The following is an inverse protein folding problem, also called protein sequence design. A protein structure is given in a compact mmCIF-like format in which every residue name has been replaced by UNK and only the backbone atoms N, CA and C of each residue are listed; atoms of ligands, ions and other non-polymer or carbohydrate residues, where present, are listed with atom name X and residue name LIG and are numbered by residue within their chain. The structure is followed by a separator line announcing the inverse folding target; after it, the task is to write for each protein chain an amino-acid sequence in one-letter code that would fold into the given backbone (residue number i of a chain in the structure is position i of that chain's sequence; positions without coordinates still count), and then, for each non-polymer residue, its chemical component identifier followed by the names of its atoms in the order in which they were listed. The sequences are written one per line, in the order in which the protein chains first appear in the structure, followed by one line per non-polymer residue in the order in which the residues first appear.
data_IF_331199731338
#
_entry.id   IF_331199731338
#
_cell.length_a   1.000
_cell.length_b   1.000
_cell.length_c   1.000
_cell.angle_alpha   90.00
_cell.angle_beta   90.00
_cell.angle_gamma   90.00
#
_symmetry.space_group_name_H-M   'P 1'
#
loop_
_entity.id
_entity.type
_entity.pdbx_description
1 polymer ?
#
# COMPACT_ATOMS: atom_id res chain seq x y z
N UNK A 1 -46.36 -66.69 -26.54
CA UNK A 1 -47.15 -65.58 -25.39
C UNK A 1 -45.88 -65.98 -24.49
N UNK A 2 -44.85 -65.09 -24.70
CA UNK A 2 -44.59 -63.30 -23.94
C UNK A 2 -43.97 -63.58 -22.52
N UNK A 3 -43.11 -62.84 -22.45
CA UNK A 3 -42.42 -61.92 -21.58
C UNK A 3 -41.29 -61.41 -21.78
N UNK A 4 -40.59 -60.14 -22.44
CA UNK A 4 -39.03 -59.42 -22.71
C UNK A 4 -39.52 -58.88 -21.32
N UNK A 5 -38.75 -58.95 -20.28
CA UNK A 5 -38.50 -58.51 -18.92
C UNK A 5 -38.02 -57.21 -19.29
N UNK A 6 -38.18 -56.16 -19.01
CA UNK A 6 -37.65 -54.96 -19.26
C UNK A 6 -36.36 -54.39 -18.65
N UNK A 7 -35.64 -54.42 -19.51
CA UNK A 7 -34.12 -53.76 -18.67
C UNK A 7 -33.94 -52.65 -18.42
N UNK A 8 -35.10 -51.59 -18.97
CA UNK A 8 -35.19 -49.99 -18.80
C UNK A 8 -35.18 -49.62 -17.39
N UNK A 9 -36.08 -50.62 -16.79
CA UNK A 9 -36.58 -49.86 -15.55
C UNK A 9 -35.31 -49.73 -14.02
N UNK A 10 -34.10 -50.94 -14.56
CA UNK A 10 -33.36 -50.80 -13.40
C UNK A 10 -32.07 -49.60 -13.36
N UNK A 11 -32.13 -49.43 -14.63
CA UNK A 11 -30.88 -48.38 -14.76
C UNK A 11 -31.89 -46.79 -14.05
N UNK A 12 -33.16 -46.63 -13.96
CA UNK A 12 -33.65 -45.36 -13.87
C UNK A 12 -33.84 -45.40 -12.33
N UNK A 13 -33.89 -46.20 -11.60
CA UNK A 13 -33.84 -45.99 -10.53
C UNK A 13 -32.64 -46.14 -9.49
N UNK A 14 -31.61 -46.61 -10.02
CA UNK A 14 -30.15 -46.41 -9.72
C UNK A 14 -29.77 -44.67 -10.07
N UNK A 15 -29.79 -44.40 -10.83
CA UNK A 15 -29.43 -43.21 -11.53
C UNK A 15 -30.59 -41.90 -9.69
N UNK A 16 -31.47 -42.31 -9.63
CA UNK A 16 -32.40 -41.20 -9.16
C UNK A 16 -31.62 -41.61 -7.42
N UNK A 17 -31.36 -42.65 -6.90
CA UNK A 17 -31.01 -42.96 -5.79
C UNK A 17 -29.29 -42.26 -6.01
N UNK A 18 -28.60 -42.16 -6.57
CA UNK A 18 -27.17 -41.36 -7.12
C UNK A 18 -27.18 -39.94 -6.72
N UNK A 19 -28.28 -39.56 -7.20
CA UNK A 19 -28.40 -38.07 -7.63
C UNK A 19 -29.11 -37.32 -6.27
N UNK A 20 -29.75 -38.56 -5.43
CA UNK A 20 -30.32 -37.88 -3.78
C UNK A 20 -29.04 -38.08 -2.90
N UNK A 21 -27.79 -39.01 -3.33
CA UNK A 21 -26.74 -39.47 -2.27
C UNK A 21 -26.11 -38.11 -2.58
N UNK A 22 -25.61 -37.16 -3.49
CA UNK A 22 -25.40 -36.15 -3.59
C UNK A 22 -25.68 -34.90 -3.11
N UNK A 23 -26.78 -35.00 -3.06
CA UNK A 23 -27.87 -33.46 -2.22
C UNK A 23 -27.85 -33.61 -0.73
N UNK A 24 -27.30 -34.94 -0.32
CA UNK A 24 -27.44 -35.05 1.27
C UNK A 24 -26.42 -34.82 1.77
N UNK A 25 -25.11 -34.68 1.20
CA UNK A 25 -23.76 -34.24 1.66
C UNK A 25 -23.66 -32.47 1.15
N UNK A 26 -23.90 -31.98 2.49
CA UNK A 26 -23.52 -30.89 1.88
C UNK A 26 -21.70 -30.15 2.04
N UNK A 27 -21.07 -30.32 1.00
CA UNK A 27 -19.68 -29.83 1.63
C UNK A 27 -19.30 -28.91 2.17
N UNK A 28 -19.30 -28.87 3.93
CA UNK A 28 -19.05 -28.05 4.51
C UNK A 28 -18.03 -27.31 3.70
N UNK A 29 -17.57 -26.73 2.92
CA UNK A 29 -16.04 -26.30 2.57
C UNK A 29 -16.29 -25.07 4.51
N UNK A 30 -15.74 -25.72 4.89
CA UNK A 30 -15.00 -24.79 5.61
C UNK A 30 -14.12 -23.86 5.45
N UNK A 31 -14.38 -22.65 5.10
CA UNK A 31 -14.18 -21.54 4.75
C UNK A 31 -13.34 -21.06 5.68
N UNK A 32 -11.84 -21.49 6.28
CA UNK A 32 -11.06 -20.60 6.96
C UNK A 32 -11.11 -19.11 7.11
N UNK A 33 -11.79 -18.51 8.27
CA UNK A 33 -12.20 -17.07 8.14
C UNK A 33 -11.23 -16.83 8.45
N UNK A 34 -9.94 -16.81 8.81
CA UNK A 34 -8.93 -16.14 9.48
C UNK A 34 -7.54 -15.89 8.09
N UNK A 35 -7.58 -16.13 6.94
CA UNK A 35 -6.85 -15.96 6.16
C UNK A 35 -5.49 -14.66 6.28
N UNK A 36 -6.37 -13.96 6.71
CA UNK A 36 -6.61 -12.49 6.81
C UNK A 36 -5.90 -11.79 8.77
N UNK A 37 -6.31 -12.70 9.29
CA UNK A 37 -6.37 -12.75 10.49
C UNK A 37 -4.94 -12.10 11.35
N UNK A 38 -4.71 -11.22 12.06
CA UNK A 38 -3.72 -10.46 12.62
C UNK A 38 -3.63 -11.18 14.21
N UNK A 39 -1.95 -11.48 14.99
CA UNK A 39 -2.27 -12.46 16.26
C UNK A 39 -1.60 -11.00 17.04
N UNK A 40 -1.60 -11.07 18.00
CA UNK A 40 -1.38 -10.30 19.31
C UNK A 40 0.81 -10.85 19.18
N UNK A 41 1.20 -9.41 19.58
CA UNK A 41 2.40 -9.78 19.47
C UNK A 41 2.93 -10.30 17.70
N UNK A 42 2.16 -10.35 17.10
CA UNK A 42 2.62 -9.98 15.06
C UNK A 42 3.78 -8.65 15.05
N UNK A 43 4.64 -9.63 14.78
CA UNK A 43 5.74 -8.38 13.97
C UNK A 43 6.43 -8.90 12.76
N UNK A 44 6.30 -7.92 11.35
CA UNK A 44 7.43 -8.14 10.34
C UNK A 44 8.27 -7.11 10.24
N UNK A 45 9.16 -7.18 9.83
CA UNK A 45 10.32 -6.11 9.38
C UNK A 45 11.35 -6.90 8.74
N UNK A 46 10.79 -6.78 7.52
CA UNK A 46 12.04 -7.27 6.62
C UNK A 46 11.96 -6.69 4.70
N UNK A 47 12.93 -6.86 4.23
CA UNK A 47 13.08 -6.67 2.44
C UNK A 47 12.46 -7.71 1.79
N UNK A 48 11.48 -7.39 0.77
CA UNK A 48 11.00 -8.32 -0.01
C UNK A 48 10.55 -8.05 -1.62
N UNK A 49 10.48 -8.73 -2.44
CA UNK A 49 10.98 -8.43 -4.14
C UNK A 49 9.67 -8.04 -4.27
N UNK A 50 9.75 -7.24 -4.90
CA UNK A 50 8.77 -5.88 -5.78
C UNK A 50 7.99 -7.26 -6.48
N UNK A 51 6.86 -7.67 -6.42
CA UNK A 51 6.34 -8.48 -6.95
C UNK A 51 4.57 -7.98 -7.62
N UNK A 52 4.25 -8.55 -8.02
CA UNK A 52 3.00 -7.96 -8.66
C UNK A 52 1.83 -7.63 -7.62
N UNK A 53 2.47 -8.54 -6.04
CA UNK A 53 1.16 -7.72 -5.11
C UNK A 53 1.15 -6.41 -4.50
N UNK A 54 2.29 -6.40 -4.41
CA UNK A 54 2.83 -4.90 -4.21
C UNK A 54 2.74 -3.72 -5.56
N UNK A 55 2.87 -4.09 -6.22
CA UNK A 55 2.85 -3.08 -7.80
C UNK A 55 1.23 -2.87 -7.40
N UNK A 56 0.60 -4.15 -7.76
CA UNK A 56 -0.91 -3.63 -7.38
C UNK A 56 -1.76 -2.54 -7.03
N UNK A 57 -0.73 -2.69 -5.56
CA UNK A 57 -1.43 -1.69 -4.31
C UNK A 57 -0.96 -0.42 -4.38
N UNK A 58 0.37 -0.12 -4.75
CA UNK A 58 0.85 1.17 -5.28
C UNK A 58 0.29 1.81 -6.45
N UNK A 59 0.01 1.19 -7.51
CA UNK A 59 -0.91 1.76 -8.63
C UNK A 59 -2.31 2.20 -8.31
N UNK A 60 -3.19 1.25 -7.19
CA UNK A 60 -4.68 2.07 -7.09
C UNK A 60 -3.85 3.48 -5.89
N UNK A 61 -3.12 3.38 -5.61
CA UNK A 61 -2.68 4.56 -4.75
C UNK A 61 -2.78 6.07 -5.32
N UNK A 62 -3.92 6.91 -4.21
CA UNK A 62 -4.09 8.35 -4.74
C UNK A 62 -3.64 9.47 -3.84
N UNK A 63 -3.12 10.09 -3.66
CA UNK A 63 -2.40 10.92 -3.24
C UNK A 63 -3.24 12.44 -2.94
N UNK A 64 -3.21 13.04 -1.94
CA UNK A 64 -4.43 13.81 -1.82
C UNK A 64 -3.38 15.26 -2.04
N UNK A 65 -4.05 16.43 -2.65
CA UNK A 65 -3.73 17.45 -3.41
C UNK A 65 -2.98 18.42 -3.18
N UNK A 66 -2.53 18.22 -1.22
CA UNK A 66 -1.69 18.80 -0.45
C UNK A 66 -0.44 18.20 -0.24
N UNK A 67 0.20 18.44 0.36
CA UNK A 67 1.40 18.11 0.82
C UNK A 67 2.30 19.36 1.84
N UNK A 68 3.02 18.82 3.41
CA UNK A 68 3.51 19.91 4.47
C UNK A 68 5.09 19.53 4.31
N UNK A 69 5.55 20.54 3.91
CA UNK A 69 7.39 20.23 4.93
C UNK A 69 7.49 20.47 6.34
N UNK A 70 7.79 19.26 6.97
CA UNK A 70 8.13 19.02 8.14
C UNK A 70 9.26 20.00 8.95
N UNK A 71 8.97 20.75 9.43
CA UNK A 71 9.78 22.34 9.94
C UNK A 71 10.36 21.95 11.18
N UNK A 72 9.27 21.32 12.51
CA UNK A 72 9.76 21.65 13.56
C UNK A 72 9.37 22.68 14.42
N UNK A 73 10.66 23.15 15.25
CA UNK A 73 10.48 24.36 14.90
C UNK A 73 11.17 25.62 14.49
N UNK A 74 11.77 25.40 13.36
CA UNK A 74 12.44 26.08 12.21
C UNK A 74 11.29 26.75 11.34
N UNK A 75 12.18 27.90 10.51
CA UNK A 75 11.29 28.28 9.64
C UNK A 75 11.75 27.61 8.13
N UNK A 76 10.92 27.86 7.83
CA UNK A 76 10.71 27.36 6.01
C UNK A 76 12.62 27.39 5.09
N UNK A 77 12.90 28.79 5.50
CA UNK A 77 14.04 29.08 4.78
C UNK A 77 15.14 28.69 5.20
N UNK A 78 15.18 27.90 6.81
CA UNK A 78 16.36 27.32 7.33
C UNK A 78 16.50 26.15 6.56
N UNK A 79 15.55 25.23 5.63
CA UNK A 79 15.82 24.31 5.52
C UNK A 79 16.75 23.89 4.06
N UNK A 80 17.52 23.20 4.59
CA UNK A 80 18.87 22.93 3.18
C UNK A 80 18.20 22.39 2.00
N UNK A 81 18.27 22.33 1.48
CA UNK A 81 18.26 21.41 -0.30
C UNK A 81 16.81 21.63 -0.92
N UNK A 82 16.22 23.12 -0.31
CA UNK A 82 14.75 22.81 -1.09
C UNK A 82 14.81 24.48 -1.09
N UNK A 83 14.66 25.08 -2.32
CA UNK A 83 14.82 27.26 -2.47
C UNK A 83 14.12 27.18 -3.71
N UNK A 84 13.09 28.35 -3.42
CA UNK A 84 12.79 28.61 -2.12
C UNK A 84 11.96 27.63 -1.69
N UNK A 85 11.47 27.27 0.18
CA UNK A 85 11.19 26.50 0.62
C UNK A 85 10.09 27.06 1.25
N UNK A 86 9.08 26.37 1.75
CA UNK A 86 7.48 26.45 1.84
C UNK A 86 6.69 25.03 3.16
N UNK A 87 6.02 26.09 3.56
CA UNK A 87 5.51 24.99 4.90
C UNK A 87 4.05 24.15 4.10
N UNK A 88 3.92 24.51 2.85
CA UNK A 88 2.75 23.76 2.33
C UNK A 88 2.94 24.30 1.29
N UNK A 89 2.35 22.87 0.40
CA UNK A 89 2.41 22.80 -1.41
C UNK A 89 1.47 21.94 -1.80
N UNK A 90 0.58 22.49 -2.89
CA UNK A 90 -0.04 22.13 -3.73
C UNK A 90 0.63 20.88 -4.60
N UNK A 91 0.23 19.88 -4.69
CA UNK A 91 0.72 18.45 -5.04
C UNK A 91 -0.15 17.61 -6.05
N UNK A 92 0.51 17.27 -7.26
CA UNK A 92 -0.19 16.00 -8.16
C UNK A 92 1.00 14.85 -8.28
N UNK A 93 0.69 13.81 -7.84
CA UNK A 93 1.55 12.59 -7.40
C UNK A 93 1.01 11.96 -8.79
N UNK A 94 1.65 10.97 -9.83
CA UNK A 94 1.46 10.64 -10.75
C UNK A 94 2.14 9.15 -10.88
N UNK A 95 1.52 7.88 -11.04
CA UNK A 95 2.06 6.76 -11.43
C UNK A 95 2.54 6.66 -12.90
N UNK A 96 3.54 5.98 -12.97
CA UNK A 96 3.98 6.23 -14.61
C UNK A 96 5.19 5.29 -14.67
N UNK A 97 5.27 4.15 -15.50
CA UNK A 97 6.59 3.46 -16.01
C UNK A 97 7.36 3.28 -14.74
N UNK A 98 6.51 2.43 -13.49
CA UNK A 98 7.24 2.01 -12.32
C UNK A 98 7.84 3.00 -11.96
N UNK A 99 7.18 4.39 -11.52
CA UNK A 99 7.81 5.30 -10.81
C UNK A 99 6.73 6.44 -10.18
N UNK A 100 7.00 6.87 -9.34
CA UNK A 100 5.92 8.12 -8.81
C UNK A 100 6.70 9.34 -9.51
N UNK A 101 5.89 10.17 -9.85
CA UNK A 101 5.91 11.43 -9.78
C UNK A 101 5.13 12.26 -9.33
N UNK A 102 6.21 13.01 -8.15
CA UNK A 102 5.59 14.30 -7.31
C UNK A 102 5.98 15.68 -7.77
N UNK A 103 4.99 16.81 -8.16
CA UNK A 103 5.19 17.71 -8.98
C UNK A 103 4.45 18.45 -7.83
N UNK A 104 5.19 19.62 -7.19
CA UNK A 104 4.97 20.26 -5.77
C UNK A 104 4.61 22.03 -6.39
N UNK A 105 3.86 22.66 -6.01
CA UNK A 105 3.74 24.10 -6.47
C UNK A 105 3.34 24.65 -4.99
N UNK A 106 4.14 25.61 -4.44
CA UNK A 106 3.57 26.84 -3.30
C UNK A 106 2.47 27.81 -3.59
N UNK A 107 1.93 27.98 -2.50
CA UNK A 107 1.70 29.60 -2.99
C UNK A 107 2.03 30.70 -3.74
N UNK A 108 3.33 31.11 -4.10
CA UNK A 108 4.08 31.58 -4.94
C UNK A 108 4.77 31.29 -6.49
N UNK A 109 3.84 30.13 -6.51
CA UNK A 109 3.92 29.34 -8.06
C UNK A 109 5.51 29.31 -8.63
N UNK A 110 6.47 29.04 -6.86
CA UNK A 110 7.55 28.02 -7.22
C UNK A 110 6.97 26.42 -7.13
N UNK A 111 7.88 26.06 -7.91
CA UNK A 111 7.62 24.44 -8.21
C UNK A 111 8.93 23.60 -8.44
N UNK A 112 8.86 22.47 -8.44
CA UNK A 112 9.50 21.17 -8.59
C UNK A 112 9.13 19.82 -8.72
N UNK A 113 9.53 18.97 -9.23
CA UNK A 113 9.38 17.57 -9.28
C UNK A 113 10.52 17.03 -8.27
N UNK A 114 10.24 15.99 -7.81
CA UNK A 114 10.43 14.82 -6.73
C UNK A 114 9.83 13.35 -7.28
N UNK A 115 10.87 12.71 -8.06
CA UNK A 115 10.92 11.15 -8.84
C UNK A 115 11.43 9.84 -7.71
N UNK A 116 10.49 9.24 -7.23
CA UNK A 116 10.73 7.82 -7.09
C UNK A 116 11.19 6.62 -8.13
N UNK A 117 12.23 6.45 -8.03
CA UNK A 117 11.98 5.11 -9.05
C UNK A 117 11.66 3.74 -8.21
N UNK A 118 11.20 2.73 -8.89
CA UNK A 118 10.53 1.44 -8.14
C UNK A 118 11.77 0.85 -8.31
N UNK A 119 12.50 0.53 -6.87
CA UNK A 119 13.74 -0.26 -6.92
C UNK A 119 12.98 -2.08 -7.04
N UNK A 120 13.95 -3.09 -7.04
CA UNK A 120 13.80 -4.53 -7.12
C UNK A 120 13.28 -5.11 -5.73
N UNK A 121 13.28 -4.62 -5.10
CA UNK A 121 12.87 -5.19 -3.21
C UNK A 121 12.61 -3.54 -2.51
N UNK A 122 11.60 -3.85 -1.60
CA UNK A 122 10.71 -2.59 -0.99
C UNK A 122 11.45 -3.40 0.34
N UNK A 123 11.39 -2.03 1.74
CA UNK A 123 10.74 -2.57 2.97
C UNK A 123 9.69 -2.46 3.37
N UNK A 124 9.23 -3.79 4.25
CA UNK A 124 7.59 -3.80 4.73
C UNK A 124 7.88 -4.35 6.26
N UNK A 125 7.14 -3.49 6.66
CA UNK A 125 7.08 -3.41 8.06
C UNK A 125 5.63 -3.52 8.58
N UNK A 126 5.28 -4.55 9.42
CA UNK A 126 3.52 -4.30 10.49
C UNK A 126 4.44 -5.16 11.58
N UNK A 127 3.52 -4.29 12.94
CA UNK A 127 3.58 -4.78 14.00
C UNK A 127 2.06 -4.89 14.41
N UNK A 128 2.18 -5.78 15.52
CA UNK A 128 0.55 -5.71 16.36
C UNK A 128 0.52 -4.13 17.33
N UNK A 129 -0.40 -3.35 16.72
CA UNK A 129 -0.62 -2.19 17.44
C UNK A 129 -1.31 -1.85 18.54
N UNK A 130 -0.63 -1.83 19.43
CA UNK A 130 -1.50 -2.14 21.15
C UNK A 130 -2.27 -1.02 21.76
N UNK A 131 -2.69 0.16 21.25
CA UNK A 131 -3.75 0.89 20.96
C UNK A 131 -4.74 0.65 19.63
N UNK A 132 -5.29 -0.58 19.22
CA UNK A 132 -5.95 0.03 17.66
C UNK A 132 -6.97 0.38 18.06
N UNK A 133 -7.73 1.56 17.47
CA UNK A 133 -9.10 2.12 17.45
C UNK A 133 -9.48 1.83 15.95
N UNK A 134 -10.42 1.63 15.70
CA UNK A 134 -11.79 0.87 17.00
C UNK A 134 -11.16 -0.46 17.76
N UNK A 135 -11.16 -0.67 18.94
CA UNK A 135 -10.98 -1.99 19.58
C UNK A 135 -11.60 -3.00 18.97
N UNK A 136 -11.31 -3.71 18.21
CA UNK A 136 -11.80 -4.77 17.43
C UNK A 136 -11.19 -6.11 17.96
N UNK A 137 -12.32 -7.09 18.00
CA UNK A 137 -11.60 -8.80 18.80
C UNK A 137 -10.30 -8.67 17.98
N UNK A 138 -9.90 -8.22 16.27
CA UNK A 138 -8.93 -8.49 15.64
C UNK A 138 -7.59 -7.56 15.79
N UNK A 139 -6.44 -8.20 16.69
CA UNK A 139 -5.20 -7.17 16.73
C UNK A 139 -5.25 -6.09 15.02
N UNK A 140 -5.29 -5.20 15.16
CA UNK A 140 -4.83 -4.14 14.12
C UNK A 140 -3.44 -3.99 14.02
N UNK A 141 -2.93 -4.24 12.47
CA UNK A 141 -1.17 -3.98 12.48
C UNK A 141 -1.06 -2.61 11.96
N UNK A 142 -0.30 -1.84 13.08
CA UNK A 142 0.61 -0.64 12.17
C UNK A 142 1.37 -1.41 10.58
N UNK A 143 0.82 -0.47 9.77
CA UNK A 143 1.44 -0.70 8.56
C UNK A 143 2.85 0.07 7.98
N UNK A 144 3.85 -0.28 7.34
CA UNK A 144 4.54 0.59 6.57
C UNK A 144 5.13 0.02 5.37
N UNK A 145 5.26 0.54 3.62
CA UNK A 145 5.97 0.01 3.07
C UNK A 145 7.41 1.00 2.88
N UNK A 146 8.19 0.78 2.30
CA UNK A 146 9.29 1.80 2.25
C UNK A 146 9.97 1.70 1.31
N UNK A 147 9.43 2.82 0.19
CA UNK A 147 10.48 2.58 -1.09
C UNK A 147 11.45 3.35 -1.45
N UNK A 148 12.48 3.13 -1.18
CA UNK A 148 13.89 4.09 -1.48
C UNK A 148 14.61 4.04 -2.72
N UNK A 149 14.99 5.22 -3.31
CA UNK A 149 15.70 5.20 -4.16
C UNK A 149 16.25 6.64 -4.38
N UNK A 150 17.68 6.61 -5.40
CA UNK A 150 18.90 7.78 -5.44
C UNK A 150 17.47 8.89 -5.93
N UNK A 151 17.62 10.10 -5.26
CA UNK A 151 16.33 11.59 -5.53
C UNK A 151 16.90 12.27 -6.57
N UNK A 152 16.22 11.81 -7.63
CA UNK A 152 16.30 12.80 -8.99
C UNK A 152 14.74 13.97 -8.44
N UNK A 153 15.51 15.18 -9.05
CA UNK A 153 14.09 16.20 -9.20
C UNK A 153 14.60 17.57 -10.03
N UNK A 154 13.51 18.27 -9.80
CA UNK A 154 13.88 20.14 -10.54
C UNK A 154 13.28 20.76 -9.72
N UNK A 155 13.52 22.12 -10.33
CA UNK A 155 13.13 23.09 -9.74
C UNK A 155 13.42 23.59 -8.45
N UNK A 156 12.44 23.53 -7.26
CA UNK A 156 12.90 24.12 -6.10
C UNK A 156 13.50 22.95 -5.33
N UNK A 157 13.83 21.78 -6.21
CA UNK A 157 14.38 20.72 -5.16
C UNK A 157 15.75 20.44 -5.21
N UNK A 158 16.01 21.24 -6.86
CA UNK A 158 17.44 21.51 -7.62
C UNK A 158 18.47 20.97 -6.13
N UNK A 159 18.54 22.57 -5.17
CA UNK A 159 19.55 22.56 -4.46
C UNK A 159 20.00 21.07 -3.70
N UNK A 160 19.01 20.53 -3.46
CA UNK A 160 19.41 19.25 -2.57
C UNK A 160 20.13 18.13 -3.44
N UNK A 161 19.98 17.87 -4.58
CA UNK A 161 20.76 17.19 -5.35
C UNK A 161 21.87 16.92 -5.05
N UNK A 162 22.55 15.76 -5.25
CA UNK A 162 23.66 15.22 -5.19
C UNK A 162 24.33 13.93 -5.02
N UNK A 163 26.04 13.76 -5.03
CA UNK A 163 25.82 11.83 -4.40
C UNK A 163 25.51 11.58 -3.60
N UNK A 164 25.22 10.57 -3.14
CA UNK A 164 24.89 9.91 -2.12
C UNK A 164 23.32 10.09 -1.26
N UNK A 165 22.66 11.07 -2.34
CA UNK A 165 21.34 11.87 -2.00
C UNK A 165 20.03 10.96 -2.32
N UNK A 166 19.74 9.95 -1.29
CA UNK A 166 18.15 9.07 -1.50
C UNK A 166 16.60 10.10 -0.88
N UNK A 167 15.74 9.49 -1.36
CA UNK A 167 14.62 9.59 -1.19
C UNK A 167 14.08 8.45 -0.95
N UNK A 168 13.27 7.94 0.02
CA UNK A 168 12.13 7.01 0.66
C UNK A 168 10.69 8.03 0.53
N UNK A 169 9.61 7.42 -0.36
CA UNK A 169 8.52 7.15 -0.03
C UNK A 169 7.75 6.38 0.72
N UNK A 170 7.45 6.51 2.18
CA UNK A 170 7.09 5.49 3.03
C UNK A 170 5.57 6.09 3.22
N UNK A 171 4.81 4.76 3.03
CA UNK A 171 3.06 4.55 2.61
C UNK A 171 3.16 3.96 4.49
N UNK A 172 2.34 4.78 4.95
CA UNK A 172 1.71 4.17 6.73
C UNK A 172 0.02 4.23 6.60
N UNK A 173 -0.05 2.97 7.22
CA UNK A 173 -1.38 3.24 7.92
C UNK A 173 -1.70 1.88 8.84
N UNK A 174 -3.04 1.10 9.00
CA UNK A 174 -3.41 -0.02 9.62
C UNK A 174 -4.33 -0.75 9.09
N UNK A 175 -3.80 -2.60 9.29
CA UNK A 175 -5.04 -3.23 8.59
C UNK A 175 -4.49 -4.58 9.09
N UNK A 176 -5.22 -5.70 9.02
CA UNK A 176 -4.78 -7.31 9.11
C UNK A 176 -3.46 -7.78 8.49
N UNK A 177 -3.49 -8.88 8.47
CA UNK A 177 -1.88 -9.36 7.96
C UNK A 177 -2.13 -8.97 6.31
N UNK A 178 -3.07 -8.91 5.46
CA UNK A 178 -3.62 -8.98 4.07
C UNK A 178 -3.19 -7.61 3.84
N UNK A 179 -2.69 -7.30 2.79
CA UNK A 179 -1.75 -6.30 2.36
C UNK A 179 -2.99 -5.38 1.06
N UNK A 180 -3.73 -4.46 1.49
CA UNK A 180 -4.64 -3.74 0.56
C UNK A 180 -4.52 -2.22 0.44
N UNK A 181 -4.56 -1.35 -0.66
CA UNK A 181 -4.32 -0.36 -0.72
C UNK A 181 -4.96 0.93 0.52
N UNK A 182 -6.40 0.00 0.77
CA UNK A 182 -7.29 1.07 1.98
C UNK A 182 -6.49 0.85 3.23
N UNK A 183 -5.78 -0.09 3.54
CA UNK A 183 -4.35 0.00 4.87
C UNK A 183 -3.72 1.28 4.34
N UNK A 184 -3.30 1.97 3.71
CA UNK A 184 -2.55 2.80 3.93
C UNK A 184 -3.10 4.40 3.89
N UNK A 185 -2.87 5.57 4.83
CA UNK A 185 -4.10 6.42 4.89
C UNK A 185 -2.79 7.36 4.77
N UNK A 186 -1.27 7.75 5.35
CA UNK A 186 -0.40 8.57 4.76
C UNK A 186 0.75 8.21 4.98
N UNK A 187 1.57 9.32 4.01
CA UNK A 187 2.76 8.93 3.01
C UNK A 187 3.81 10.16 3.55
N UNK A 188 5.26 10.00 3.52
CA UNK A 188 5.93 10.86 3.74
C UNK A 188 7.10 10.54 2.31
N UNK A 189 7.35 11.57 2.21
CA UNK A 189 8.94 11.80 1.34
C UNK A 189 9.89 12.02 2.42
N UNK A 190 11.07 10.77 2.93
CA UNK A 190 11.95 11.28 3.72
C UNK A 190 13.43 11.50 2.55
N UNK A 191 13.72 12.85 2.53
CA UNK A 191 15.24 12.71 2.23
C UNK A 191 16.04 12.89 2.99
N UNK A 192 17.27 12.16 2.69
CA UNK A 192 18.56 12.12 3.38
C UNK A 192 19.62 11.95 2.70
N UNK A 193 20.26 13.09 3.21
CA UNK A 193 21.89 12.58 2.08
C UNK A 193 23.08 13.84 2.97
N UNK A 194 24.04 14.14 2.65
CA UNK A 194 24.52 14.90 2.85
C UNK A 194 24.44 16.37 2.20
N UNK A 195 23.63 16.41 1.29
CA UNK A 195 23.19 17.64 0.62
C UNK A 195 21.97 18.21 1.24
N UNK A 196 20.49 17.39 1.66
CA UNK A 196 19.62 18.12 1.99
C UNK A 196 18.97 16.47 3.30
N UNK A 197 18.37 16.71 4.08
CA UNK A 197 17.56 16.17 5.12
C UNK A 197 16.18 16.97 5.74
N UNK A 198 15.30 16.28 4.83
CA UNK A 198 14.06 17.24 5.21
C UNK A 198 13.14 16.12 5.04
N UNK A 199 11.63 15.83 5.49
CA UNK A 199 10.93 15.06 4.66
C UNK A 199 9.28 15.82 4.30
N UNK A 200 8.97 15.81 3.57
CA UNK A 200 7.55 16.11 2.98
C UNK A 200 6.62 14.94 3.47
N UNK A 201 5.01 15.27 3.92
CA UNK A 201 3.97 14.79 4.21
C UNK A 201 2.87 14.92 3.96
N UNK A 202 1.81 13.52 3.49
CA UNK A 202 0.46 14.54 3.25
C UNK A 202 -0.47 13.15 3.60
N UNK A 203 -1.42 13.59 2.90
CA UNK A 203 -2.58 12.11 3.07
C UNK A 203 -2.69 11.33 1.95
N UNK A 204 -3.27 10.37 1.75
CA UNK A 204 -3.51 9.53 0.96
C UNK A 204 -5.53 9.73 0.82
N UNK A 205 -6.05 9.27 -0.43
CA UNK A 205 -7.30 9.76 -0.96
C UNK A 205 -7.87 7.89 -0.58
N UNK A 206 -8.74 7.52 0.59
CA UNK A 206 -9.15 5.88 0.87
C UNK A 206 -9.37 5.64 -0.55
N UNK A 207 -9.31 4.81 -1.41
CA UNK A 207 -10.13 4.11 -2.43
C UNK A 207 -11.24 3.63 -2.12
N UNK A 208 -12.28 4.43 -3.05
CA UNK A 208 -13.61 3.93 -3.00
C UNK A 208 -13.78 2.90 -4.16
N UNK A 209 -14.28 1.92 -3.40
CA UNK A 209 -14.65 0.72 -4.14
C UNK A 209 -16.26 0.78 -4.95
#
# INVERSE_FOLDING_TARGET
MIKFLNKKTIRLKTFFILLILTLLFPIQWNIFPCACCSNIGERFDSEVDLDSRYIDILEQLRFDSKAFLFLGEKDPESITGIHPASGEYKIKATWKKNRFIFEFRDLENHSGTLIIKLPKKISVFYIDDINPTPATSESALYKEFRITSKMVGTGIFTPGLGANQFITLILRGNGNLCHDTHNFIRWTLMVKGPKSNYHLFGTLIPYQL
#
